data_IF_015971434772
#
_entry.id   IF_015971434772
#
_cell.length_a   1.000
_cell.length_b   1.000
_cell.length_c   1.000
_cell.angle_alpha   90.00
_cell.angle_beta   90.00
_cell.angle_gamma   90.00
#
_symmetry.space_group_name_H-M   'P 1'
#
loop_
_entity.id
_entity.type
_entity.pdbx_description
1 polymer ?
#
# COMPACT_ATOMS: atom_id res chain seq x y z
N UNK A 1 35.29 23.15 -32.51
CA UNK A 1 33.73 23.07 -32.36
C UNK A 1 33.02 22.05 -31.67
N UNK A 2 33.05 22.63 -30.59
CA UNK A 2 32.70 21.91 -29.21
C UNK A 2 30.78 22.81 -29.21
N UNK A 3 29.69 21.46 -30.06
CA UNK A 3 28.14 22.18 -29.77
C UNK A 3 27.63 20.48 -29.51
N UNK A 4 28.29 19.40 -29.01
CA UNK A 4 27.40 18.39 -28.83
C UNK A 4 27.19 18.12 -26.95
N UNK A 5 28.11 18.85 -26.66
CA UNK A 5 28.13 18.52 -25.44
C UNK A 5 27.24 18.94 -24.19
N UNK A 6 26.67 20.49 -24.57
CA UNK A 6 26.00 21.47 -24.32
C UNK A 6 24.77 21.15 -23.60
N UNK A 7 23.95 20.78 -24.68
CA UNK A 7 23.38 20.34 -25.22
C UNK A 7 22.10 19.15 -23.85
N UNK A 8 22.57 18.12 -24.07
CA UNK A 8 22.38 16.93 -23.26
C UNK A 8 21.94 17.68 -21.98
N UNK A 9 22.80 17.82 -20.91
CA UNK A 9 22.72 18.32 -19.94
C UNK A 9 20.99 19.30 -19.67
N UNK A 10 21.03 20.28 -20.39
CA UNK A 10 19.75 21.00 -20.46
C UNK A 10 19.07 20.88 -20.66
N UNK A 11 18.82 20.09 -21.78
CA UNK A 11 17.54 19.49 -22.32
C UNK A 11 17.10 18.56 -21.23
N UNK A 12 18.02 17.46 -20.84
CA UNK A 12 17.69 16.79 -19.46
C UNK A 12 16.92 17.37 -18.29
N UNK A 13 17.94 18.44 -17.95
CA UNK A 13 17.30 19.21 -17.20
C UNK A 13 16.10 19.86 -17.34
N UNK A 14 15.38 20.50 -18.60
CA UNK A 14 14.10 20.47 -18.86
C UNK A 14 13.06 19.48 -19.05
N UNK A 15 13.52 18.76 -19.68
CA UNK A 15 12.96 17.32 -18.95
C UNK A 15 12.50 16.67 -18.49
N UNK A 16 13.37 16.65 -16.83
CA UNK A 16 12.93 16.54 -15.01
C UNK A 16 12.65 17.67 -14.92
N UNK A 17 12.63 18.81 -15.28
CA UNK A 17 11.84 20.27 -14.83
C UNK A 17 10.15 19.59 -15.22
N UNK A 18 9.81 19.59 -16.50
CA UNK A 18 9.03 19.09 -16.76
C UNK A 18 8.03 17.75 -16.49
N UNK A 19 8.80 16.58 -16.36
CA UNK A 19 8.26 15.68 -15.37
C UNK A 19 7.81 15.74 -14.33
N UNK A 20 9.14 16.46 -13.52
CA UNK A 20 8.62 17.00 -12.54
C UNK A 20 7.14 17.71 -12.05
N UNK A 21 6.64 18.44 -12.97
CA UNK A 21 5.99 18.88 -13.59
C UNK A 21 4.63 18.67 -13.49
N UNK A 22 4.43 17.56 -14.67
CA UNK A 22 3.53 16.44 -14.56
C UNK A 22 3.41 16.18 -13.14
N UNK A 23 4.38 15.26 -12.43
CA UNK A 23 4.14 14.63 -11.36
C UNK A 23 3.29 15.09 -10.22
N UNK A 24 3.71 16.61 -9.98
CA UNK A 24 3.42 17.62 -9.43
C UNK A 24 1.83 17.64 -9.24
N UNK A 25 1.48 17.65 -10.65
CA UNK A 25 0.14 18.33 -11.07
C UNK A 25 -0.55 16.74 -11.13
N UNK A 26 -0.24 15.82 -11.15
CA UNK A 26 -0.87 14.30 -11.03
C UNK A 26 -1.05 14.46 -9.36
N UNK A 27 0.26 15.26 -8.91
CA UNK A 27 -0.17 14.66 -7.06
C UNK A 27 -1.01 15.44 -6.16
N UNK A 28 -1.34 16.95 -7.10
CA UNK A 28 -2.26 17.75 -6.57
C UNK A 28 -3.50 18.06 -7.53
N UNK A 29 -3.83 16.83 -8.10
CA UNK A 29 -5.39 16.64 -8.59
C UNK A 29 -5.89 15.36 -7.87
N UNK A 30 -6.72 16.11 -6.60
CA UNK A 30 -7.58 15.06 -6.04
C UNK A 30 -8.80 13.88 -6.63
N UNK A 31 -7.63 13.05 -6.21
CA UNK A 31 -8.41 11.50 -7.33
C UNK A 31 -7.05 11.02 -8.56
N UNK A 32 -6.53 11.47 -8.72
CA UNK A 32 -5.60 11.16 -9.27
C UNK A 32 -4.38 10.32 -8.98
N UNK A 33 -3.63 11.18 -7.38
CA UNK A 33 -3.01 10.46 -6.25
C UNK A 33 -3.99 9.20 -5.89
N UNK A 34 -4.50 7.99 -6.65
CA UNK A 34 -5.25 6.86 -5.61
C UNK A 34 -3.88 6.71 -5.39
N UNK A 35 -3.86 6.26 -3.83
CA UNK A 35 -2.97 5.11 -3.70
C UNK A 35 -3.66 3.89 -4.04
N UNK A 36 -3.51 3.38 -5.01
CA UNK A 36 -4.21 2.93 -6.50
C UNK A 36 -4.54 1.43 -5.69
N UNK A 37 -5.84 0.88 -4.71
CA UNK A 37 -7.10 0.24 -6.16
C UNK A 37 -7.87 0.62 -5.89
N UNK A 38 -9.07 1.44 -6.39
CA UNK A 38 -10.30 1.51 -6.06
C UNK A 38 -10.84 0.70 -7.10
N UNK A 39 -11.73 -0.77 -7.02
CA UNK A 39 -13.16 -1.00 -6.65
C UNK A 39 -13.41 -2.13 -5.71
N UNK A 40 -12.87 -2.64 -5.78
CA UNK A 40 -12.97 -4.10 -4.81
C UNK A 40 -11.60 -4.11 -3.32
N UNK A 41 -10.55 -4.10 -4.24
CA UNK A 41 -9.75 -3.71 -3.11
C UNK A 41 -9.69 -2.53 -1.98
N UNK A 42 -10.71 -1.57 -2.35
CA UNK A 42 -10.81 -0.32 -1.74
C UNK A 42 -11.84 -0.81 -0.34
N UNK A 43 -12.93 -1.41 -0.58
CA UNK A 43 -13.88 -2.35 0.67
C UNK A 43 -13.03 -3.10 1.36
N UNK A 44 -12.19 -4.34 0.74
CA UNK A 44 -11.11 -4.97 1.54
C UNK A 44 -10.08 -4.96 2.27
N UNK A 45 -9.37 -3.48 1.83
CA UNK A 45 -8.56 -2.72 2.54
C UNK A 45 -8.89 -2.12 3.66
N UNK A 46 -10.49 -1.52 3.40
CA UNK A 46 -11.21 -0.73 4.42
C UNK A 46 -11.78 -2.05 5.68
N UNK A 47 -12.00 -3.17 4.95
CA UNK A 47 -12.31 -4.15 6.19
C UNK A 47 -10.97 -4.82 7.32
N UNK A 48 -10.01 -4.80 6.85
CA UNK A 48 -8.47 -5.44 6.88
C UNK A 48 -7.94 -4.04 7.53
N UNK A 49 -8.12 -2.92 7.40
CA UNK A 49 -7.34 -1.79 8.33
C UNK A 49 -7.75 -1.90 9.82
N UNK A 50 -8.78 -2.32 10.41
CA UNK A 50 -9.15 -2.56 11.44
C UNK A 50 -8.25 -4.02 12.32
N UNK A 51 -8.22 -4.54 11.47
CA UNK A 51 -7.48 -5.77 11.31
C UNK A 51 -5.92 -5.52 11.55
N UNK A 52 -5.44 -4.74 11.00
CA UNK A 52 -3.91 -4.00 10.74
C UNK A 52 -3.63 -3.55 12.18
N UNK A 53 -4.69 -2.61 12.30
CA UNK A 53 -4.35 -1.59 13.67
C UNK A 53 -4.13 -2.47 15.07
N UNK A 54 -5.10 -3.73 15.25
CA UNK A 54 -5.51 -4.17 16.21
C UNK A 54 -4.27 -5.08 16.45
N UNK A 55 -3.24 -6.03 15.06
CA UNK A 55 -1.99 -6.67 15.29
C UNK A 55 -1.16 -5.39 15.59
N UNK A 56 -1.19 -4.45 14.95
CA UNK A 56 0.08 -3.48 15.60
C UNK A 56 -0.02 -2.98 17.33
N UNK A 57 -1.40 -2.55 18.01
CA UNK A 57 -1.09 -2.60 18.99
C UNK A 57 -1.54 -3.37 20.14
N UNK A 58 -1.86 -5.11 19.71
CA UNK A 58 -1.61 -6.03 20.35
C UNK A 58 -0.87 -7.33 19.97
N UNK A 59 0.33 -7.04 19.34
CA UNK A 59 1.72 -7.82 18.57
C UNK A 59 1.88 -8.66 19.59
N UNK A 60 2.12 -8.33 20.60
CA UNK A 60 3.43 -8.93 22.03
C UNK A 60 1.83 -9.75 22.89
N UNK A 61 0.61 -9.96 22.66
CA UNK A 61 -0.51 -10.72 23.24
C UNK A 61 -0.78 -11.74 22.28
N UNK A 62 -1.39 -12.87 22.09
CA UNK A 62 -1.81 -14.17 21.37
C UNK A 62 -3.26 -14.02 21.36
N UNK A 63 -2.79 -13.19 19.80
CA UNK A 63 -3.95 -13.38 18.86
C UNK A 63 -3.84 -14.72 17.79
N UNK A 64 -5.55 -14.45 17.89
CA UNK A 64 -6.02 -15.78 16.74
C UNK A 64 -6.19 -14.86 15.73
N UNK A 65 -6.77 -16.44 14.74
CA UNK A 65 -7.34 -15.95 13.40
C UNK A 65 -8.45 -15.34 13.46
N UNK A 66 -9.27 -16.59 15.00
CA UNK A 66 -10.95 -16.34 14.97
C UNK A 66 -11.06 -14.83 15.85
N UNK A 67 -10.33 -13.95 16.32
CA UNK A 67 -9.99 -13.10 17.04
C UNK A 67 -9.71 -11.66 15.74
N UNK A 68 -9.12 -11.46 14.91
CA UNK A 68 -8.59 -10.96 13.32
C UNK A 68 -10.39 -11.57 12.02
N UNK A 69 -10.69 -12.06 12.66
CA UNK A 69 -11.75 -12.67 11.23
C UNK A 69 -12.93 -11.69 12.08
N UNK A 70 -13.06 -11.85 13.74
CA UNK A 70 -14.19 -11.43 14.32
C UNK A 70 -14.47 -9.66 13.74
N UNK A 71 -13.02 -9.21 14.31
CA UNK A 71 -12.72 -7.63 14.02
C UNK A 71 -12.85 -7.12 12.35
N UNK A 72 -12.56 -8.10 11.14
CA UNK A 72 -12.93 -8.10 9.96
C UNK A 72 -14.10 -8.71 9.54
N UNK A 73 -15.29 -8.98 10.51
CA UNK A 73 -16.50 -9.40 10.09
C UNK A 73 -16.96 -11.02 9.26
N UNK A 74 -15.75 -11.33 9.44
CA UNK A 74 -15.77 -12.64 8.35
C UNK A 74 -15.62 -13.74 9.09
N UNK A 75 -15.50 -15.12 8.26
CA UNK A 75 -15.63 -16.29 8.68
C UNK A 75 -13.89 -16.27 8.79
N UNK A 76 -13.29 -17.31 9.93
CA UNK A 76 -12.12 -17.37 9.78
C UNK A 76 -11.56 -18.00 8.42
N UNK A 77 -12.36 -19.15 8.33
CA UNK A 77 -11.54 -19.52 6.29
C UNK A 77 -11.81 -18.51 5.05
N UNK A 78 -12.86 -17.61 5.79
CA UNK A 78 -12.70 -16.62 4.38
C UNK A 78 -11.77 -15.41 4.70
N UNK A 79 -11.49 -15.13 6.19
CA UNK A 79 -10.66 -13.62 6.26
C UNK A 79 -9.26 -14.48 5.90
N UNK A 80 -9.10 -15.72 6.15
CA UNK A 80 -7.28 -16.55 6.08
C UNK A 80 -7.23 -16.02 4.49
N UNK A 81 -8.46 -16.74 3.61
CA UNK A 81 -7.67 -16.75 2.05
C UNK A 81 -7.91 -15.29 2.18
N UNK A 82 -8.82 -14.34 2.04
CA UNK A 82 -8.72 -13.02 2.23
C UNK A 82 -7.24 -12.36 2.16
N UNK A 83 -6.75 -12.20 3.71
CA UNK A 83 -5.75 -11.63 3.95
C UNK A 83 -4.53 -12.19 3.25
N UNK A 84 -4.44 -13.86 2.51
CA UNK A 84 -3.35 -14.30 1.97
C UNK A 84 -3.35 -13.23 0.94
N UNK A 85 -4.88 -13.26 -0.05
CA UNK A 85 -5.17 -12.45 -1.31
C UNK A 85 -4.61 -11.27 -1.51
N UNK A 86 -4.77 -10.66 -0.45
CA UNK A 86 -4.47 -8.94 -0.68
C UNK A 86 -3.02 -8.67 -0.12
N UNK A 87 -1.96 -9.60 1.71
CA UNK A 87 -1.04 -9.35 1.53
C UNK A 87 -0.12 -10.12 1.12
N UNK A 88 -0.15 -11.11 0.72
CA UNK A 88 0.94 -12.31 -0.14
C UNK A 88 0.97 -13.26 0.85
N UNK A 89 1.07 -12.67 2.14
CA UNK A 89 1.05 -13.91 2.83
C UNK A 89 -0.47 -14.47 4.35
N UNK A 90 0.27 -15.13 5.09
CA UNK A 90 -0.73 -15.66 6.05
C UNK A 90 -0.72 -14.20 7.52
N UNK A 91 -1.97 -13.86 7.79
CA UNK A 91 -2.04 -13.27 9.09
C UNK A 91 -1.34 -13.62 10.09
N UNK A 92 -1.20 -14.34 10.84
CA UNK A 92 0.01 -15.37 11.52
C UNK A 92 1.22 -14.89 10.96
N UNK A 93 1.87 -15.23 9.56
CA UNK A 93 3.35 -14.58 9.14
C UNK A 93 3.66 -13.50 9.56
N UNK A 94 2.12 -12.90 9.20
CA UNK A 94 2.68 -11.31 9.39
C UNK A 94 2.89 -10.74 10.84
N UNK A 95 2.08 -11.33 11.28
CA UNK A 95 2.12 -11.16 12.91
C UNK A 95 3.69 -11.56 13.87
N UNK A 96 4.00 -12.62 12.72
CA UNK A 96 5.44 -12.86 13.24
C UNK A 96 6.57 -12.30 13.07
N UNK A 97 6.41 -11.20 11.84
CA UNK A 97 6.89 -10.29 11.03
C UNK A 97 7.19 -8.50 11.94
N UNK A 98 5.60 -8.95 12.42
CA UNK A 98 5.71 -7.27 13.57
C UNK A 98 6.21 -7.71 14.78
N UNK A 99 6.66 -8.70 15.29
CA UNK A 99 7.04 -9.06 16.69
C UNK A 99 8.69 -9.14 16.03
N UNK A 100 9.10 -8.83 15.18
CA UNK A 100 10.80 -8.92 15.03
C UNK A 100 11.02 -7.27 14.77
#
# INVERSE_FOLDING_TARGET
MQCAHKNLATSDLLLKGELLRLFYLLASTPGLCTEHTVSTESRMTETLRPVLTYIQKHHSESVTIEQLAKIAHMSSSYFMSCFKQNFGLGAIEYLNQVRI
#
